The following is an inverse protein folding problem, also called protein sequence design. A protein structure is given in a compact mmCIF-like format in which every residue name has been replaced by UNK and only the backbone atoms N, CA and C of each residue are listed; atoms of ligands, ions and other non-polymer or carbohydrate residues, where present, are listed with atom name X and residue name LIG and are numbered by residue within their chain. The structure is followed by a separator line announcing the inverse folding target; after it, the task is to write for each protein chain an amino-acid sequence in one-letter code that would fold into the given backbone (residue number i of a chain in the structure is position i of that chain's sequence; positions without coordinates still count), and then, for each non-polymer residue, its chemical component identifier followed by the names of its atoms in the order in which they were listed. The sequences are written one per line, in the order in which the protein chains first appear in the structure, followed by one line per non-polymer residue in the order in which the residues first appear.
data_IF_743920144721
#
_entry.id   IF_743920144721
#
_cell.length_a   1.000
_cell.length_b   1.000
_cell.length_c   1.000
_cell.angle_alpha   90.00
_cell.angle_beta   90.00
_cell.angle_gamma   90.00
#
_symmetry.space_group_name_H-M   'P 1'
#
loop_
_entity.id
_entity.type
_entity.pdbx_description
1 polymer ?
#
# COMPACT_ATOMS: atom_id res chain seq x y z
N UNK A 1 43.68 -54.32 -16.31
CA UNK A 1 43.05 -53.30 -15.82
C UNK A 1 42.17 -52.02 -15.91
N UNK A 2 40.78 -52.39 -16.12
CA UNK A 2 39.35 -51.54 -16.51
C UNK A 2 39.02 -51.13 -15.33
N UNK A 3 39.45 -49.50 -15.27
CA UNK A 3 38.74 -48.43 -14.62
C UNK A 3 37.35 -48.59 -14.65
N UNK A 4 36.52 -48.53 -14.18
CA UNK A 4 35.18 -47.93 -14.28
C UNK A 4 34.52 -46.70 -13.53
N UNK A 5 34.54 -45.66 -14.20
CA UNK A 5 33.91 -44.40 -14.46
C UNK A 5 32.74 -44.38 -13.58
N UNK A 6 32.19 -44.29 -12.33
CA UNK A 6 30.64 -44.26 -11.58
C UNK A 6 30.25 -42.47 -12.12
N UNK A 7 29.47 -41.88 -13.20
CA UNK A 7 29.06 -40.88 -13.14
C UNK A 7 28.12 -40.19 -12.18
N UNK A 8 28.51 -39.61 -10.89
CA UNK A 8 26.65 -39.45 -10.52
C UNK A 8 26.03 -37.95 -11.04
N UNK A 9 25.06 -38.78 -11.34
CA UNK A 9 24.08 -37.37 -11.96
C UNK A 9 23.40 -36.43 -10.74
N UNK A 10 24.14 -35.71 -10.18
CA UNK A 10 23.10 -34.55 -9.30
C UNK A 10 22.13 -34.50 -10.08
N UNK A 11 20.94 -34.46 -8.85
CA UNK A 11 19.61 -33.71 -9.78
C UNK A 11 19.51 -32.53 -9.12
N UNK A 12 19.50 -31.65 -9.60
CA UNK A 12 18.90 -30.23 -9.38
C UNK A 12 17.79 -30.27 -9.13
N UNK A 13 17.43 -30.26 -7.96
CA UNK A 13 16.04 -29.56 -6.95
C UNK A 13 15.82 -28.24 -7.56
N UNK A 14 14.72 -28.26 -8.06
CA UNK A 14 13.96 -27.17 -8.56
C UNK A 14 13.15 -26.76 -7.58
N UNK A 15 13.74 -26.13 -6.23
CA UNK A 15 12.80 -25.60 -5.30
C UNK A 15 11.54 -24.78 -5.86
N UNK A 16 10.63 -24.71 -5.64
CA UNK A 16 9.12 -23.92 -6.09
C UNK A 16 9.73 -23.24 -4.93
N UNK A 17 10.26 -21.98 -5.16
CA UNK A 17 9.79 -20.96 -4.09
C UNK A 17 8.30 -20.53 -4.48
N UNK A 18 7.57 -21.05 -3.10
CA UNK A 18 6.00 -20.33 -2.94
C UNK A 18 6.31 -18.82 -2.79
N UNK A 19 5.84 -17.97 -3.46
CA UNK A 19 5.98 -16.79 -3.10
C UNK A 19 4.27 -16.57 -2.82
N UNK A 20 4.36 -16.19 -1.58
CA UNK A 20 3.17 -15.75 -0.77
C UNK A 20 2.71 -14.90 -1.55
N UNK A 21 1.13 -14.46 -2.04
CA UNK A 21 0.92 -13.61 -2.66
C UNK A 21 0.83 -12.29 -1.83
N UNK A 22 1.26 -11.18 -2.62
CA UNK A 22 1.30 -9.63 -2.04
C UNK A 22 -0.41 -9.83 -0.91
N UNK A 23 0.10 -8.90 0.11
CA UNK A 23 -0.68 -8.26 0.42
C UNK A 23 -2.11 -7.53 -0.19
N UNK A 24 -3.28 -7.47 0.51
CA UNK A 24 -3.99 -6.69 -0.48
C UNK A 24 -5.15 -5.92 0.88
N UNK A 25 -5.26 -4.97 0.20
CA UNK A 25 -6.07 -3.63 1.25
C UNK A 25 -7.88 -3.56 0.55
N UNK A 26 -8.36 -3.26 0.74
CA UNK A 26 -9.81 -3.13 0.64
C UNK A 26 -10.72 -1.90 1.58
N UNK A 27 -10.75 -0.82 1.27
CA UNK A 27 -11.91 0.21 2.05
C UNK A 27 -13.15 0.03 1.66
N UNK A 28 -13.78 -0.63 2.31
CA UNK A 28 -15.56 -1.25 2.08
C UNK A 28 -16.09 -0.25 2.52
N UNK A 29 -17.26 0.35 1.11
CA UNK A 29 -18.07 1.29 1.56
C UNK A 29 -19.62 -0.01 1.56
N UNK A 30 -20.24 -0.13 2.27
CA UNK A 30 -21.27 -0.87 2.68
C UNK A 30 -22.87 -0.35 2.89
N UNK A 31 -23.40 -1.23 3.06
CA UNK A 31 -24.99 -0.49 3.27
C UNK A 31 -25.17 0.18 4.50
N UNK A 32 -26.04 1.13 4.99
CA UNK A 32 -26.11 2.15 5.87
C UNK A 32 -24.92 2.75 6.32
N UNK A 33 -23.95 3.07 5.60
CA UNK A 33 -22.83 4.28 5.63
C UNK A 33 -22.08 3.81 6.33
N UNK A 34 -21.82 2.02 6.51
CA UNK A 34 -20.95 1.33 7.38
C UNK A 34 -19.64 1.42 6.52
N UNK A 35 -18.89 1.78 7.31
CA UNK A 35 -17.02 1.63 6.23
C UNK A 35 -16.08 0.94 6.99
N UNK A 36 -14.86 0.46 6.18
CA UNK A 36 -14.31 -0.14 7.31
C UNK A 36 -13.09 -1.01 6.42
N UNK A 37 -11.76 -0.42 6.56
CA UNK A 37 -10.36 -1.41 6.01
C UNK A 37 -10.62 -2.77 6.19
N UNK A 38 -10.41 -3.74 4.93
CA UNK A 38 -9.98 -5.04 5.10
C UNK A 38 -8.92 -5.55 4.63
N UNK A 39 -7.47 -5.76 5.45
CA UNK A 39 -6.41 -6.68 5.03
C UNK A 39 -6.78 -8.09 4.78
N UNK A 40 -6.34 -8.65 3.40
CA UNK A 40 -5.84 -10.02 2.97
C UNK A 40 -4.20 -10.11 2.75
N UNK A 41 -4.26 -11.13 3.76
CA UNK A 41 -2.53 -11.45 3.16
C UNK A 41 -2.54 -13.24 3.78
N UNK A 42 -1.74 -13.60 2.87
CA UNK A 42 -2.03 -15.10 2.21
C UNK A 42 -3.24 -16.00 2.19
N UNK A 43 -4.15 -16.23 3.39
CA UNK A 43 -5.12 -17.48 3.97
C UNK A 43 -5.82 -16.47 4.99
N UNK A 44 -5.49 -15.29 5.21
CA UNK A 44 -6.08 -14.63 6.45
C UNK A 44 -6.87 -13.36 6.04
N UNK A 45 -8.01 -12.89 6.50
CA UNK A 45 -8.61 -11.63 6.16
C UNK A 45 -8.25 -10.79 7.30
N UNK A 46 -7.90 -10.14 7.60
CA UNK A 46 -7.70 -8.54 8.89
C UNK A 46 -9.17 -7.81 8.99
N UNK A 47 -10.74 -7.60 9.48
CA UNK A 47 -11.56 -6.92 9.10
C UNK A 47 -11.21 -5.97 10.46
N UNK A 48 -11.07 -4.60 10.04
CA UNK A 48 -10.74 -3.17 10.79
C UNK A 48 -12.01 -2.58 11.00
N UNK A 49 -13.13 -3.28 12.22
CA UNK A 49 -14.08 -2.37 12.43
C UNK A 49 -13.56 -1.28 13.28
N UNK A 50 -14.80 0.10 13.87
CA UNK A 50 -14.86 0.86 14.58
C UNK A 50 -14.24 0.27 16.11
N UNK A 51 -14.82 -0.70 16.47
CA UNK A 51 -14.70 -1.10 17.64
C UNK A 51 -13.97 -2.36 17.93
N UNK A 52 -12.97 -3.12 16.90
CA UNK A 52 -12.44 -3.80 16.55
C UNK A 52 -11.94 -4.87 15.70
N UNK A 53 -10.73 -5.47 16.02
CA UNK A 53 -10.37 -6.37 14.44
C UNK A 53 -10.44 -7.57 14.94
N UNK A 54 -11.41 -7.77 13.33
CA UNK A 54 -11.58 -9.78 13.41
C UNK A 54 -10.63 -9.81 12.09
N UNK A 55 -9.67 -11.30 13.07
CA UNK A 55 -9.02 -12.06 12.06
C UNK A 55 -9.65 -13.32 11.63
N UNK A 56 -10.03 -14.08 10.30
CA UNK A 56 -10.77 -14.56 9.52
C UNK A 56 -9.60 -15.40 9.30
N UNK A 57 -9.95 -16.91 9.03
CA UNK A 57 -9.07 -17.81 8.01
C UNK A 57 -9.72 -18.15 6.82
N UNK A 58 -9.10 -18.27 5.55
CA UNK A 58 -9.99 -18.62 4.50
C UNK A 58 -10.43 -19.91 4.42
N UNK A 59 -11.52 -19.85 3.81
CA UNK A 59 -12.54 -20.89 3.61
C UNK A 59 -13.01 -21.60 2.23
N UNK A 60 -13.49 -23.01 1.83
CA UNK A 60 -13.32 -22.69 0.71
C UNK A 60 -15.26 -21.88 -0.03
N UNK A 61 -14.97 -21.51 -0.65
CA UNK A 61 -15.99 -20.99 -1.32
C UNK A 61 -16.34 -21.20 -3.37
N UNK A 62 -17.43 -21.60 -3.63
CA UNK A 62 -17.85 -21.74 -5.02
C UNK A 62 -17.47 -20.64 -5.63
N UNK A 63 -17.50 -19.20 -5.41
CA UNK A 63 -16.98 -18.12 -6.56
C UNK A 63 -15.97 -17.17 -5.42
N UNK A 64 -15.19 -15.94 -6.08
CA UNK A 64 -14.25 -15.47 -4.88
C UNK A 64 -13.67 -15.95 -4.30
N UNK A 65 -13.58 -14.70 -2.68
CA UNK A 65 -12.63 -15.90 -1.69
C UNK A 65 -13.64 -15.50 -0.24
N UNK A 66 -12.79 -16.13 0.20
CA UNK A 66 -14.57 -16.22 1.32
C UNK A 66 -13.35 -16.75 2.62
N UNK A 67 -14.07 -15.97 3.84
CA UNK A 67 -13.10 -15.91 5.36
C UNK A 67 -13.82 -16.21 6.56
N UNK A 68 -14.60 -17.11 7.34
CA UNK A 68 -15.11 -17.03 8.33
C UNK A 68 -14.27 -17.67 9.44
N UNK A 69 -14.69 -17.41 10.67
CA UNK A 69 -14.51 -18.37 11.77
C UNK A 69 -15.54 -18.98 12.40
N UNK A 70 -16.69 -19.35 11.51
CA UNK A 70 -17.78 -19.60 11.57
C UNK A 70 -19.21 -18.93 12.29
N UNK A 71 -18.20 -17.48 13.20
CA UNK A 71 -19.56 -16.58 13.53
C UNK A 71 -19.55 -15.58 12.42
N UNK A 72 -18.48 -15.11 11.83
CA UNK A 72 -18.75 -14.00 11.16
C UNK A 72 -18.14 -14.41 9.88
N UNK A 73 -19.04 -14.10 8.65
CA UNK A 73 -18.11 -13.93 7.52
C UNK A 73 -18.19 -13.18 6.74
N UNK A 74 -16.97 -12.76 5.72
CA UNK A 74 -16.66 -11.98 4.87
C UNK A 74 -16.21 -12.91 3.45
N UNK A 75 -16.38 -12.22 2.40
CA UNK A 75 -16.53 -12.88 1.02
C UNK A 75 -16.46 -11.70 0.41
N UNK A 76 -15.52 -11.80 -0.51
CA UNK A 76 -15.07 -10.75 -1.86
C UNK A 76 -14.78 -11.25 -3.30
N UNK A 77 -15.08 -11.02 -4.13
CA UNK A 77 -14.93 -10.54 -5.87
C UNK A 77 -14.84 -9.56 -6.56
N UNK A 78 -13.36 -9.24 -6.75
CA UNK A 78 -13.32 -8.22 -7.66
C UNK A 78 -13.35 -6.94 -6.27
N UNK A 79 -14.27 -6.20 -6.70
CA UNK A 79 -14.82 -5.06 -5.84
C UNK A 79 -15.74 -5.40 -5.12
N UNK A 80 -16.16 -6.61 -5.12
CA UNK A 80 -17.92 -6.53 -4.74
C UNK A 80 -17.78 -7.29 -3.01
N UNK A 81 -17.70 -7.25 -2.18
CA UNK A 81 -17.83 -7.71 -0.81
C UNK A 81 -19.22 -7.78 0.02
N UNK A 82 -19.39 -9.34 0.23
CA UNK A 82 -20.21 -9.32 1.65
C UNK A 82 -19.72 -9.36 2.85
N UNK A 83 -20.58 -9.30 4.01
CA UNK A 83 -19.92 -9.01 5.31
C UNK A 83 -21.09 -9.70 6.46
N UNK A 84 -21.13 -10.68 6.95
CA UNK A 84 -22.31 -10.99 7.98
C UNK A 84 -21.35 -11.32 9.33
N UNK A 85 -22.75 -10.83 10.30
CA UNK A 85 -22.00 -11.19 11.62
C UNK A 85 -23.50 -11.79 12.78
N UNK A 86 -23.07 -12.27 13.40
CA UNK A 86 -24.02 -12.85 14.22
C UNK A 86 -24.90 -11.74 15.02
N UNK A 87 -26.36 -11.75 14.60
CA UNK A 87 -27.54 -10.91 15.22
C UNK A 87 -27.63 -9.54 14.20
N UNK A 88 -26.93 -9.48 13.38
CA UNK A 88 -26.79 -8.41 12.38
C UNK A 88 -27.21 -9.27 11.01
N UNK A 89 -27.61 -7.55 9.91
CA UNK A 89 -28.24 -8.08 8.57
C UNK A 89 -27.02 -7.89 8.16
N UNK A 90 -26.95 -8.92 6.81
CA UNK A 90 -26.21 -8.79 5.85
C UNK A 90 -25.84 -7.43 4.93
N UNK A 91 -24.53 -7.25 5.22
CA UNK A 91 -23.67 -6.13 4.42
C UNK A 91 -23.20 -6.24 3.24
N UNK A 92 -24.31 -5.60 1.99
CA UNK A 92 -23.15 -5.68 0.66
C UNK A 92 -22.32 -4.61 0.49
N UNK A 93 -20.93 -4.95 0.21
CA UNK A 93 -20.19 -3.36 0.56
C UNK A 93 -19.57 -3.64 -0.89
N UNK A 94 -18.49 -2.88 -0.92
CA UNK A 94 -18.25 -2.23 -2.67
C UNK A 94 -16.88 -1.29 -2.30
N UNK A 95 -15.47 -2.33 -2.52
CA UNK A 95 -14.61 -1.43 -2.45
C UNK A 95 -14.05 0.02 -3.14
N UNK A 96 -13.79 1.11 -2.09
CA UNK A 96 -13.50 2.36 -2.58
C UNK A 96 -11.73 2.03 -2.78
N UNK A 97 -11.18 1.96 -4.05
CA UNK A 97 -9.71 1.96 -4.50
C UNK A 97 -9.06 3.26 -4.58
N UNK A 98 -9.82 4.05 -4.13
CA UNK A 98 -9.26 5.16 -4.27
C UNK A 98 -8.29 5.65 -2.60
N UNK A 99 -9.32 5.12 -1.51
CA UNK A 99 -9.27 5.26 -0.26
C UNK A 99 -8.57 4.01 0.26
N UNK A 100 -8.43 2.86 -0.69
CA UNK A 100 -7.87 1.80 -0.71
C UNK A 100 -6.18 1.82 -0.75
N UNK A 101 -6.36 2.66 -1.65
CA UNK A 101 -4.37 2.72 -2.05
C UNK A 101 -3.94 3.37 -0.57
N UNK A 102 -4.54 4.61 -0.16
CA UNK A 102 -4.17 4.88 1.01
C UNK A 102 -3.61 4.37 2.48
N UNK A 103 -5.08 3.18 2.56
CA UNK A 103 -5.12 2.71 3.73
C UNK A 103 -4.01 1.33 3.75
N UNK A 104 -3.61 1.03 2.46
CA UNK A 104 -2.82 -0.36 2.10
C UNK A 104 -1.51 0.39 2.66
N UNK A 105 -0.92 1.66 1.72
CA UNK A 105 0.19 2.20 2.36
C UNK A 105 0.04 2.50 3.52
N UNK A 106 -0.42 2.94 4.45
CA UNK A 106 -0.16 3.13 5.87
C UNK A 106 -0.13 1.60 6.67
N UNK A 107 -1.16 0.48 6.00
CA UNK A 107 -0.78 -1.05 7.22
C UNK A 107 -0.01 -1.48 6.51
N UNK A 108 1.18 -0.77 5.68
CA UNK A 108 2.46 -1.47 5.35
C UNK A 108 3.69 -0.57 6.15
N UNK A 109 3.28 0.19 6.71
CA UNK A 109 4.28 1.09 7.86
C UNK A 109 4.25 2.73 7.37
N UNK A 110 3.94 3.22 5.76
CA UNK A 110 4.17 4.27 5.14
C UNK A 110 3.66 5.35 6.14
N UNK A 111 4.56 6.33 6.76
CA UNK A 111 4.11 7.48 7.21
C UNK A 111 3.57 8.86 6.79
N UNK A 112 4.18 8.78 5.42
CA UNK A 112 3.46 9.56 4.78
C UNK A 112 3.77 9.47 3.22
N UNK A 113 2.15 9.84 2.29
CA UNK A 113 2.26 9.73 0.90
C UNK A 113 1.44 10.96 0.80
N UNK A 114 2.27 11.14 -0.37
CA UNK A 114 1.97 11.94 -1.77
C UNK A 114 1.51 11.76 -3.40
N UNK A 115 0.82 12.35 -4.02
CA UNK A 115 0.61 12.33 -5.00
C UNK A 115 0.54 13.63 -6.22
N UNK A 116 0.70 13.45 -7.23
CA UNK A 116 0.78 14.35 -8.34
C UNK A 116 0.47 13.67 -10.11
N UNK A 117 -0.29 14.38 -10.82
CA UNK A 117 -0.69 14.42 -11.79
C UNK A 117 0.11 14.70 -13.30
N UNK A 118 0.94 15.17 -13.33
CA UNK A 118 1.32 15.39 -14.66
C UNK A 118 2.78 15.47 -14.17
N UNK A 119 3.41 14.78 -14.56
CA UNK A 119 2.90 13.63 -14.97
C UNK A 119 2.65 12.98 -14.05
N UNK A 120 1.88 11.85 -13.76
CA UNK A 120 1.26 10.92 -13.01
C UNK A 120 2.30 10.37 -12.03
N UNK A 121 2.18 10.48 -10.65
CA UNK A 121 3.28 10.08 -10.05
C UNK A 121 3.08 10.00 -8.46
N UNK A 122 3.58 8.83 -7.62
CA UNK A 122 3.32 8.75 -6.05
C UNK A 122 4.32 8.62 -5.43
N UNK A 123 4.74 9.43 -3.81
CA UNK A 123 6.29 9.35 -2.86
C UNK A 123 5.08 8.41 -2.07
N UNK A 124 6.21 7.94 -1.40
CA UNK A 124 6.22 6.93 0.00
C UNK A 124 6.78 6.85 1.06
N UNK A 125 6.57 7.57 2.00
CA UNK A 125 7.93 7.83 3.20
C UNK A 125 7.63 6.78 4.51
N UNK A 126 8.84 6.04 4.59
CA UNK A 126 8.46 5.38 5.88
C UNK A 126 9.80 5.75 6.30
N UNK A 127 10.00 6.45 7.36
CA UNK A 127 10.39 7.06 8.25
C UNK A 127 11.82 6.40 9.11
N UNK A 128 13.32 6.93 8.91
CA UNK A 128 14.23 6.39 8.74
C UNK A 128 14.25 4.80 8.38
N UNK A 129 13.54 4.40 7.43
CA UNK A 129 13.86 3.19 6.56
C UNK A 129 13.94 3.84 4.99
N UNK A 130 13.07 4.27 4.38
CA UNK A 130 12.88 4.54 2.66
C UNK A 130 11.78 5.64 2.09
N UNK A 131 12.45 6.22 1.43
CA UNK A 131 11.93 6.70 0.30
C UNK A 131 11.46 6.02 -0.96
N UNK A 132 9.96 5.75 -1.29
CA UNK A 132 10.02 5.41 -2.30
C UNK A 132 9.29 6.41 -3.23
N UNK A 133 10.03 6.84 -4.69
CA UNK A 133 9.38 7.66 -5.38
C UNK A 133 8.86 6.51 -7.02
N UNK A 134 7.94 7.10 -7.38
CA UNK A 134 6.99 5.85 -8.56
C UNK A 134 6.76 7.34 -9.01
N UNK A 135 7.21 7.19 -10.83
CA UNK A 135 7.02 8.24 -12.17
C UNK A 135 6.22 8.11 -12.92
N UNK A 136 5.71 8.38 -14.04
CA UNK A 136 5.59 8.14 -15.58
C UNK A 136 4.51 7.18 -15.05
N UNK A 137 3.28 7.21 -14.55
CA UNK A 137 2.21 6.43 -14.59
C UNK A 137 2.72 5.30 -14.33
N UNK A 138 3.39 5.01 -13.43
CA UNK A 138 4.21 3.57 -12.38
C UNK A 138 5.22 3.24 -13.54
N UNK A 139 5.75 3.30 -14.07
CA UNK A 139 6.92 3.23 -15.31
C UNK A 139 8.21 3.32 -14.71
N UNK A 140 8.36 4.08 -13.58
CA UNK A 140 9.75 4.34 -13.65
C UNK A 140 9.85 4.42 -11.88
N UNK A 141 10.60 3.38 -11.05
CA UNK A 141 10.69 3.66 -9.24
C UNK A 141 11.78 3.38 -9.23
N UNK A 142 11.77 4.44 -8.20
CA UNK A 142 13.03 4.84 -7.56
C UNK A 142 12.95 4.45 -5.89
N UNK A 143 14.09 3.91 -5.21
CA UNK A 143 14.02 3.73 -3.68
C UNK A 143 15.25 4.28 -3.61
N UNK A 144 15.42 4.94 -2.22
CA UNK A 144 16.17 5.88 -1.80
C UNK A 144 15.93 5.51 -0.17
N UNK A 145 17.28 5.39 0.76
CA UNK A 145 17.32 5.64 1.97
C UNK A 145 16.71 6.84 2.89
N UNK A 146 15.67 6.88 3.88
CA UNK A 146 14.92 7.75 4.54
C UNK A 146 15.64 8.28 5.07
N UNK A 147 16.58 9.42 5.30
CA UNK A 147 17.45 10.60 6.26
C UNK A 147 16.95 10.87 6.86
N UNK A 148 17.26 11.25 8.41
CA UNK A 148 16.92 12.28 9.18
C UNK A 148 16.49 14.00 8.08
N UNK A 149 14.73 14.03 8.45
CA UNK A 149 14.92 15.18 7.01
C UNK A 149 15.33 16.84 8.19
N UNK A 150 15.79 17.46 7.44
CA UNK A 150 15.17 19.28 8.04
C UNK A 150 14.50 19.17 8.04
N UNK A 151 14.17 20.43 9.32
CA UNK A 151 12.40 20.79 9.59
C UNK A 151 12.92 22.42 9.82
N UNK A 152 12.33 23.39 9.32
CA UNK A 152 11.77 24.40 9.01
C UNK A 152 10.74 24.84 9.95
N UNK A 153 10.36 25.00 11.16
CA UNK A 153 9.23 25.10 11.88
C UNK A 153 8.81 26.38 11.38
N UNK A 154 9.01 27.35 11.34
CA UNK A 154 8.77 28.53 10.89
C UNK A 154 7.76 28.86 9.68
N UNK A 155 8.16 27.79 8.43
CA UNK A 155 7.91 27.73 7.41
C UNK A 155 6.42 26.30 7.30
N UNK A 156 6.48 25.51 8.09
CA UNK A 156 6.05 24.14 8.29
C UNK A 156 6.46 23.73 7.57
N UNK A 157 7.85 23.43 7.45
CA UNK A 157 8.29 22.57 6.07
C UNK A 157 9.28 21.69 6.73
N UNK A 158 9.20 20.40 5.83
CA UNK A 158 10.29 19.18 6.38
C UNK A 158 10.67 18.87 4.77
N UNK A 159 12.31 19.01 4.72
CA UNK A 159 12.93 18.58 3.43
C UNK A 159 14.30 16.85 3.96
N UNK A 160 13.62 16.52 2.61
CA UNK A 160 14.41 15.33 2.54
C UNK A 160 15.40 15.36 1.73
N UNK A 161 16.76 15.20 1.81
CA UNK A 161 17.88 15.32 0.54
C UNK A 161 18.57 13.88 1.12
N UNK A 162 18.48 13.17 -0.31
CA UNK A 162 18.72 11.67 -0.39
C UNK A 162 19.25 11.55 -2.11
N UNK A 163 20.06 10.41 -1.96
CA UNK A 163 20.22 9.97 -3.31
C UNK A 163 21.32 8.54 -3.22
N UNK A 164 21.32 7.71 -4.33
CA UNK A 164 22.12 6.92 -4.76
C UNK A 164 23.10 7.05 -5.84
N UNK A 165 23.92 5.57 -6.08
CA UNK A 165 24.89 5.97 -7.23
C UNK A 165 24.69 6.86 -8.59
N UNK A 166 23.06 6.35 -8.71
CA UNK A 166 22.61 7.01 -10.00
C UNK A 166 21.52 8.45 -10.06
N UNK A 167 20.99 8.81 -9.10
CA UNK A 167 20.02 9.67 -8.81
C UNK A 167 20.10 10.06 -7.32
N UNK A 168 19.79 11.87 -7.74
CA UNK A 168 19.80 12.21 -6.09
C UNK A 168 18.16 12.84 -6.36
N UNK A 169 17.70 12.66 -4.83
CA UNK A 169 16.09 13.26 -4.43
C UNK A 169 16.38 14.33 -3.72
N UNK A 170 15.35 15.43 -4.28
CA UNK A 170 14.84 16.23 -2.53
C UNK A 170 13.25 16.19 -2.22
N UNK A 171 13.26 15.98 -1.34
CA UNK A 171 11.79 16.10 -0.95
C UNK A 171 11.22 17.61 -0.21
N UNK A 172 10.16 18.66 -0.28
CA UNK A 172 10.06 19.14 0.34
C UNK A 172 8.47 19.39 0.76
N UNK A 173 8.00 18.82 1.68
CA UNK A 173 6.66 18.96 2.17
C UNK A 173 6.30 19.89 2.84
N UNK A 174 5.14 20.87 2.73
CA UNK A 174 4.90 22.32 3.25
C UNK A 174 3.61 21.95 3.94
N UNK A 175 3.31 22.43 5.27
CA UNK A 175 1.79 21.97 6.21
C UNK A 175 1.49 23.51 5.32
N UNK A 176 0.72 23.08 4.21
CA UNK A 176 -0.25 24.03 3.46
C UNK A 176 -1.16 23.09 2.49
N UNK A 177 -3.11 23.88 3.11
CA UNK A 177 -4.06 22.99 2.29
C UNK A 177 -3.56 22.75 0.66
N UNK A 178 -3.89 21.62 0.55
CA UNK A 178 -3.23 21.59 -0.91
C UNK A 178 -4.46 20.72 -1.91
N UNK A 179 -5.12 20.76 -2.93
CA UNK A 179 -6.11 20.14 -3.92
C UNK A 179 -5.74 19.37 -4.99
N UNK A 180 -5.85 18.23 -4.94
CA UNK A 180 -5.75 17.47 -6.24
C UNK A 180 -6.58 18.10 -7.37
N UNK A 181 -6.00 18.60 -8.55
CA UNK A 181 -6.38 19.26 -9.61
C UNK A 181 -7.26 18.03 -10.35
N UNK A 182 -7.25 16.70 -10.85
CA UNK A 182 -7.55 15.80 -11.15
C UNK A 182 -9.06 15.23 -10.57
N UNK A 183 -9.03 15.15 -8.83
CA UNK A 183 -9.82 14.21 -8.08
C UNK A 183 -10.56 15.18 -7.34
N UNK A 184 -9.97 16.79 -7.42
CA UNK A 184 -10.71 17.64 -6.18
C UNK A 184 -10.45 17.07 -4.80
N UNK A 185 -9.63 16.00 -4.09
CA UNK A 185 -9.36 15.85 -3.33
C UNK A 185 -8.29 16.56 -2.41
N UNK A 186 -9.04 17.25 -1.36
CA UNK A 186 -8.31 18.01 -0.01
C UNK A 186 -7.03 17.32 0.56
N UNK A 187 -6.21 17.80 0.73
CA UNK A 187 -4.90 17.37 1.47
C UNK A 187 -4.31 18.58 2.13
N UNK A 188 -3.32 18.22 3.25
CA UNK A 188 -3.23 19.27 4.17
C UNK A 188 -1.43 19.24 3.87
N UNK A 189 -0.72 19.04 3.46
CA UNK A 189 0.78 19.50 2.85
C UNK A 189 0.68 19.32 1.09
N UNK A 190 1.22 20.48 0.91
CA UNK A 190 1.98 20.79 -0.51
C UNK A 190 3.09 19.86 -0.67
N UNK A 191 3.89 19.77 -1.66
CA UNK A 191 5.04 18.16 -2.00
C UNK A 191 5.61 18.81 -3.51
N UNK A 192 7.03 19.02 -2.86
CA UNK A 192 7.72 19.51 -4.55
C UNK A 192 8.60 18.34 -4.07
N UNK A 193 8.68 17.62 -5.48
CA UNK A 193 9.87 16.22 -5.29
C UNK A 193 11.01 16.96 -6.33
N UNK A 194 11.98 17.01 -6.39
CA UNK A 194 13.01 17.06 -7.12
C UNK A 194 13.80 15.98 -7.64
N UNK A 195 14.22 15.31 -8.58
CA UNK A 195 14.30 13.56 -9.18
C UNK A 195 15.41 14.67 -9.88
N UNK A 196 16.96 14.30 -9.50
CA UNK A 196 17.87 15.20 -10.53
C UNK A 196 17.94 16.55 -10.98
N UNK A 197 17.45 16.80 -11.91
CA UNK A 197 16.81 18.50 -12.67
C UNK A 197 15.62 18.37 -12.66
N UNK A 198 14.54 17.43 -12.73
CA UNK A 198 13.33 17.41 -12.89
C UNK A 198 11.93 17.53 -11.54
N UNK A 199 11.72 18.68 -11.55
CA UNK A 199 10.65 18.96 -10.35
C UNK A 199 9.59 18.52 -10.51
N UNK A 200 8.81 17.80 -9.97
CA UNK A 200 6.99 17.16 -9.78
C UNK A 200 6.57 18.05 -8.29
N UNK A 201 5.09 18.53 -8.66
CA UNK A 201 4.40 18.98 -8.22
C UNK A 201 3.28 17.90 -7.45
N UNK A 202 2.82 18.42 -5.87
CA UNK A 202 1.30 17.16 -5.86
C UNK A 202 1.07 17.86 -4.64
N UNK A 203 0.37 16.77 -3.96
CA UNK A 203 -0.02 17.04 -2.43
C UNK A 203 -0.46 15.90 -1.90
N UNK A 204 -0.01 16.01 -0.56
CA UNK A 204 0.24 14.87 -0.16
C UNK A 204 -0.28 15.02 1.75
N UNK A 205 -0.45 13.63 2.37
CA UNK A 205 -0.69 13.75 4.29
C UNK A 205 0.27 12.61 4.65
N UNK A 206 -0.06 12.86 6.13
CA UNK A 206 0.65 12.00 6.83
C UNK A 206 -0.31 10.95 6.43
N UNK A 207 -0.07 9.52 7.14
CA UNK A 207 -0.88 8.66 7.60
C UNK A 207 -0.84 7.83 8.96
N UNK A 208 -0.59 8.18 10.01
CA UNK A 208 -0.16 7.91 10.65
C UNK A 208 -0.07 8.88 11.57
#
# INVERSE_FOLDING_TARGET
MTGLLLAACMAKGTGKTNRAMPARTFVLECTAAYRFPVRIEGKRAWLFLPDQTIDLPQVPAVSGMQYSDGNTTFWSDGDQARFETPGAASYNCRNNRALAIWEHAKLNGVDFRAVGNEPGWHLEITRGQKILFVSDYGQSRYEFDAPEPETIAARRTTIYHTGNVDHTLEVSITGQPCQDTMRGAHFESRVTVILDKQTYHGCGKALH
#
